data_IF_332984641004
#
_entry.id   IF_332984641004
#
_cell.length_a   1.000
_cell.length_b   1.000
_cell.length_c   1.000
_cell.angle_alpha   90.00
_cell.angle_beta   90.00
_cell.angle_gamma   90.00
#
_symmetry.space_group_name_H-M   'P 1'
#
loop_
_entity.id
_entity.type
_entity.pdbx_description
1 polymer ?
#
# COMPACT_ATOMS: atom_id res chain seq x y z
N UNK A 1 10.78 3.46 14.45
CA UNK A 1 10.29 2.61 14.00
C UNK A 1 8.63 2.99 14.25
N UNK A 2 7.68 3.53 13.29
CA UNK A 2 6.50 3.78 13.22
C UNK A 2 5.48 3.11 12.60
N UNK A 3 4.95 2.44 13.93
CA UNK A 3 3.26 1.84 13.53
C UNK A 3 2.32 3.03 13.72
N UNK A 4 2.00 3.44 12.88
CA UNK A 4 1.01 4.23 12.07
C UNK A 4 -0.47 4.16 12.78
N UNK A 5 -0.40 4.39 14.34
CA UNK A 5 -1.53 4.19 14.98
C UNK A 5 -2.44 5.51 14.66
N UNK A 6 -3.35 5.19 13.98
CA UNK A 6 -4.86 6.70 14.25
C UNK A 6 -5.48 5.66 15.09
N UNK A 7 -5.05 6.49 16.42
CA UNK A 7 -6.51 6.03 17.64
C UNK A 7 -5.94 5.05 17.99
N UNK A 8 -4.75 4.01 17.82
CA UNK A 8 -4.32 3.17 19.04
C UNK A 8 -5.02 1.88 18.67
N UNK A 9 -5.93 1.82 17.57
CA UNK A 9 -6.69 0.14 17.32
C UNK A 9 -5.87 -0.38 15.89
N UNK A 10 -5.87 -1.67 16.57
CA UNK A 10 -5.35 -2.64 15.73
C UNK A 10 -5.84 -2.79 13.83
N UNK A 11 -5.06 -2.46 12.92
CA UNK A 11 -5.44 -2.67 11.18
C UNK A 11 -5.00 -4.20 11.34
N UNK A 12 -5.87 -4.75 10.41
CA UNK A 12 -5.57 -6.15 9.60
C UNK A 12 -4.54 -6.36 9.55
N UNK A 13 -3.98 -6.89 9.59
CA UNK A 13 -2.12 -7.78 9.67
C UNK A 13 -2.81 -9.03 8.63
N UNK A 14 -2.89 -9.15 7.47
CA UNK A 14 -3.48 -10.57 6.71
C UNK A 14 -2.02 -11.87 6.80
N UNK A 15 -2.20 -12.67 6.95
CA UNK A 15 -1.02 -13.25 6.61
C UNK A 15 -0.38 -13.84 5.55
N UNK A 16 0.51 -14.33 5.14
CA UNK A 16 0.86 -14.47 3.87
C UNK A 16 1.05 -15.87 3.30
N UNK A 17 0.67 -16.50 3.97
CA UNK A 17 0.06 -17.68 3.65
C UNK A 17 -1.19 -17.89 2.99
N UNK A 18 -0.96 -17.90 1.54
CA UNK A 18 -1.51 -18.52 0.48
C UNK A 18 -1.30 -19.78 -0.10
N UNK A 19 -1.74 -20.70 0.60
CA UNK A 19 -1.99 -21.91 -0.05
C UNK A 19 -3.11 -22.48 -0.13
N UNK A 20 -3.75 -22.68 -1.47
CA UNK A 20 -4.55 -23.29 -1.87
C UNK A 20 -5.20 -24.42 -1.47
N UNK A 21 -4.88 -24.48 -0.22
CA UNK A 21 -5.61 -25.49 0.92
C UNK A 21 -5.25 -24.85 2.88
N UNK A 22 -5.76 -23.51 2.73
CA UNK A 22 -5.26 -23.13 4.39
C UNK A 22 -6.68 -23.16 5.09
N UNK A 23 -5.66 -24.09 6.04
CA UNK A 23 -6.74 -24.65 7.36
C UNK A 23 -6.30 -23.40 8.44
N UNK A 24 -6.02 -22.61 7.94
CA UNK A 24 -5.18 -21.60 8.80
C UNK A 24 -5.97 -20.11 8.84
N UNK A 25 -6.32 -20.10 9.76
CA UNK A 25 -7.49 -18.54 10.08
C UNK A 25 -6.63 -17.44 10.19
N UNK A 26 -6.92 -16.54 9.50
CA UNK A 26 -6.25 -15.28 10.12
C UNK A 26 -6.56 -14.57 11.22
N UNK A 27 -6.38 -15.48 12.17
CA UNK A 27 -6.06 -15.01 13.67
C UNK A 27 -5.86 -13.20 14.14
N UNK A 28 -5.70 -12.59 13.13
CA UNK A 28 -5.73 -10.74 13.29
C UNK A 28 -7.05 -10.44 13.60
N UNK A 29 -7.69 -10.99 12.69
CA UNK A 29 -9.18 -10.85 12.49
C UNK A 29 -9.77 -10.65 13.84
N UNK A 30 -9.14 -11.73 14.58
CA UNK A 30 -9.68 -11.68 16.21
C UNK A 30 -9.90 -10.92 17.25
N UNK A 31 -8.91 -9.79 16.60
CA UNK A 31 -7.89 -8.36 17.51
C UNK A 31 -8.49 -7.12 16.48
N UNK A 32 -8.99 -7.25 15.18
CA UNK A 32 -9.63 -6.19 14.38
C UNK A 32 -10.45 -5.08 15.66
N UNK A 33 -9.97 -3.67 15.45
CA UNK A 33 -10.75 -2.50 16.00
C UNK A 33 -10.55 -2.80 17.48
N UNK A 34 -9.80 -3.64 18.25
CA UNK A 34 -9.04 -3.80 19.72
C UNK A 34 -8.52 -2.44 19.68
N UNK A 35 -8.64 -1.97 21.16
CA UNK A 35 -7.37 -1.04 22.16
C UNK A 35 -6.61 -2.31 22.47
N UNK A 36 -5.05 -1.44 22.11
CA UNK A 36 -3.88 -1.77 22.59
C UNK A 36 -3.89 -1.68 24.39
N UNK A 37 -3.96 -3.09 25.05
CA UNK A 37 -3.44 -3.95 26.27
C UNK A 37 -2.44 -4.21 26.63
N UNK A 38 -1.86 -3.27 28.26
CA UNK A 38 -0.59 -3.59 28.66
C UNK A 38 -0.87 -4.17 30.39
N UNK A 39 0.03 -4.77 30.79
CA UNK A 39 0.19 -5.09 32.61
C UNK A 39 -0.94 -4.24 33.53
N UNK A 40 -0.76 -3.23 33.06
CA UNK A 40 -1.33 -1.33 33.82
C UNK A 40 -2.54 -1.49 33.32
N UNK A 41 -2.83 -1.75 31.91
CA UNK A 41 -4.22 -1.13 31.26
C UNK A 41 -5.01 -2.27 30.89
N UNK A 42 -5.73 -2.70 31.27
CA UNK A 42 -6.87 -3.44 30.88
C UNK A 42 -7.70 -2.61 29.47
N UNK A 43 -7.39 -2.83 28.69
CA UNK A 43 -8.08 -2.89 27.25
C UNK A 43 -8.73 -3.95 26.27
N UNK A 44 -9.16 -4.86 26.86
CA UNK A 44 -9.64 -6.43 26.45
C UNK A 44 -10.96 -6.37 26.59
N UNK A 45 -11.63 -7.96 26.44
CA UNK A 45 -13.38 -7.52 26.25
C UNK A 45 -13.23 -8.61 27.50
N UNK A 46 -12.08 -9.05 27.98
CA UNK A 46 -11.91 -10.98 28.80
C UNK A 46 -13.24 -10.13 30.23
N UNK A 47 -14.04 -10.36 30.87
CA UNK A 47 -14.51 -10.07 31.55
C UNK A 47 -13.85 -10.27 33.30
N UNK A 48 -13.38 -11.20 33.04
CA UNK A 48 -12.42 -12.04 34.22
C UNK A 48 -10.89 -11.60 34.44
N UNK A 49 -10.14 -11.62 33.93
CA UNK A 49 -8.56 -11.16 33.93
C UNK A 49 -8.37 -9.88 32.54
N UNK A 50 -7.07 -9.24 32.97
CA UNK A 50 -6.35 -8.53 32.52
C UNK A 50 -5.39 -9.96 31.53
N UNK A 51 -5.71 -9.79 30.27
CA UNK A 51 -5.16 -10.72 29.38
C UNK A 51 -3.45 -10.48 29.05
N UNK A 52 -3.31 -9.55 29.27
CA UNK A 52 -1.89 -9.15 28.73
C UNK A 52 -1.32 -9.11 30.28
N UNK A 53 -1.59 -8.77 30.98
CA UNK A 53 -1.04 -9.06 32.60
C UNK A 53 -0.51 -10.29 33.28
N UNK A 54 -2.13 -11.25 33.05
CA UNK A 54 -1.56 -12.65 33.04
C UNK A 54 -0.86 -13.68 32.58
N UNK A 55 -0.83 -13.34 31.09
CA UNK A 55 0.01 -14.02 29.82
C UNK A 55 1.19 -13.45 30.02
N UNK A 56 0.59 -11.91 30.07
CA UNK A 56 2.47 -11.50 30.03
C UNK A 56 2.51 -11.15 28.76
N UNK A 57 1.40 -10.60 27.94
CA UNK A 57 1.93 -10.11 26.26
C UNK A 57 0.93 -8.89 26.32
N UNK A 58 1.73 -7.53 25.98
CA UNK A 58 0.61 -6.49 25.79
C UNK A 58 0.48 -6.75 24.49
N UNK A 59 -0.59 -6.56 24.00
CA UNK A 59 -1.63 -6.74 22.87
C UNK A 59 -2.51 -5.83 22.47
N UNK A 60 -3.31 -6.14 21.31
CA UNK A 60 -4.67 -5.27 20.82
C UNK A 60 -5.68 -6.67 21.28
N UNK A 61 -5.71 -7.34 22.61
CA UNK A 61 -6.55 -8.37 23.05
C UNK A 61 -7.75 -7.98 23.00
N UNK A 62 -8.44 -9.15 22.06
CA UNK A 62 -9.81 -9.44 22.39
C UNK A 62 -10.31 -10.42 23.97
N UNK A 63 -11.25 -11.41 23.83
CA UNK A 63 -11.79 -12.29 24.93
C UNK A 63 -9.55 -12.83 25.21
N UNK A 64 -8.55 -12.36 25.36
CA UNK A 64 -7.58 -12.58 25.26
C UNK A 64 -6.83 -13.10 23.87
N UNK A 65 -5.93 -13.69 23.82
CA UNK A 65 -4.60 -13.83 22.56
C UNK A 65 -5.12 -15.02 21.86
N UNK A 66 -5.38 -14.65 20.62
CA UNK A 66 -5.77 -16.09 19.37
C UNK A 66 -4.11 -16.41 18.90
N UNK A 67 -3.26 -15.32 19.44
CA UNK A 67 -2.02 -15.67 18.73
C UNK A 67 -0.74 -15.25 20.22
N UNK A 68 0.39 -15.15 20.09
CA UNK A 68 1.24 -15.21 21.06
C UNK A 68 2.94 -14.68 20.49
N UNK A 69 2.65 -13.42 19.84
CA UNK A 69 4.11 -13.19 19.05
C UNK A 69 5.42 -12.90 20.10
N UNK A 70 5.09 -12.71 21.25
CA UNK A 70 5.92 -12.61 21.99
C UNK A 70 6.01 -14.16 23.38
N UNK A 71 7.50 -13.58 24.07
CA UNK A 71 7.28 -15.00 25.10
C UNK A 71 6.44 -14.52 25.91
N UNK A 72 5.67 -15.25 26.58
CA UNK A 72 4.21 -14.85 27.08
C UNK A 72 5.28 -15.33 28.65
N UNK A 73 4.57 -15.00 29.59
CA UNK A 73 5.01 -15.87 31.24
C UNK A 73 5.23 -17.60 30.99
N UNK A 74 4.15 -18.03 30.13
CA UNK A 74 4.90 -18.91 29.85
C UNK A 74 5.46 -19.72 28.88
N UNK A 75 6.33 -18.90 28.12
CA UNK A 75 7.41 -18.84 27.22
C UNK A 75 6.80 -19.33 25.83
N UNK A 76 5.49 -19.31 26.07
CA UNK A 76 4.89 -20.31 24.56
C UNK A 76 4.40 -18.39 23.16
N UNK A 77 5.39 -18.89 22.05
CA UNK A 77 4.89 -18.55 21.10
C UNK A 77 3.95 -19.14 20.08
N UNK A 78 2.85 -18.54 19.86
CA UNK A 78 2.17 -19.98 19.12
C UNK A 78 0.89 -18.82 18.36
N UNK A 79 0.22 -19.40 17.81
CA UNK A 79 -1.07 -19.55 16.94
C UNK A 79 -2.42 -20.49 16.49
N UNK A 80 -3.21 -19.82 17.14
CA UNK A 80 -4.68 -20.78 17.42
C UNK A 80 -4.80 -20.69 15.52
N UNK A 81 -5.04 -22.08 15.22
CA UNK A 81 -5.61 -22.70 13.84
C UNK A 81 -4.60 -22.61 13.59
N UNK A 82 -3.49 -23.05 13.20
CA UNK A 82 -2.35 -23.32 12.98
C UNK A 82 -1.98 -24.97 12.27
N UNK A 83 -3.48 -25.21 11.01
CA UNK A 83 -3.84 -25.96 10.23
C UNK A 83 -4.36 -26.99 11.07
N UNK A 84 -4.40 -27.12 12.49
CA UNK A 84 -4.81 -28.33 13.10
C UNK A 84 -6.27 -27.73 13.99
N UNK A 85 -6.37 -26.60 13.80
CA UNK A 85 -8.22 -26.43 14.71
C UNK A 85 -7.61 -26.20 16.25
N UNK A 86 -6.35 -26.38 16.01
CA UNK A 86 -6.11 -26.50 18.04
C UNK A 86 -4.44 -25.15 18.54
N UNK A 87 -4.51 -24.72 19.06
CA UNK A 87 -3.03 -23.65 19.33
C UNK A 87 -2.03 -24.95 19.06
N UNK A 88 -0.92 -23.75 18.43
CA UNK A 88 0.59 -24.87 18.29
C UNK A 88 1.00 -23.50 18.70
N UNK A 89 2.40 -24.18 19.38
CA UNK A 89 4.12 -23.76 19.97
C UNK A 89 4.65 -23.49 18.41
N UNK A 90 5.39 -22.48 18.24
CA UNK A 90 5.87 -21.78 17.16
C UNK A 90 7.55 -21.17 17.61
N UNK A 91 8.49 -22.04 17.09
CA UNK A 91 10.03 -21.84 17.28
C UNK A 91 10.07 -20.55 17.10
N UNK A 92 9.56 -19.91 16.01
CA UNK A 92 9.54 -18.16 15.59
C UNK A 92 8.80 -17.77 15.38
N UNK A 93 8.14 -16.67 14.83
CA UNK A 93 7.22 -15.46 14.66
C UNK A 93 7.94 -14.70 14.21
N UNK A 94 7.89 -13.84 12.92
CA UNK A 94 8.09 -12.96 12.69
C UNK A 94 6.77 -11.49 12.04
N UNK A 95 6.67 -10.66 12.32
CA UNK A 95 5.78 -9.56 12.28
C UNK A 95 6.09 -8.75 10.58
N UNK A 96 5.72 -9.11 9.42
CA UNK A 96 5.99 -8.31 8.45
C UNK A 96 5.19 -7.19 7.87
N UNK A 97 5.60 -5.96 8.31
CA UNK A 97 4.79 -4.87 7.70
C UNK A 97 4.58 -4.70 6.37
N UNK A 98 4.07 -4.31 5.70
CA UNK A 98 4.34 -4.16 3.72
C UNK A 98 4.91 -3.24 3.74
N UNK A 99 5.64 -2.87 2.67
CA UNK A 99 6.55 -1.60 2.59
C UNK A 99 5.07 -0.74 2.31
N UNK A 100 5.05 0.56 2.46
CA UNK A 100 3.81 1.28 1.81
C UNK A 100 4.03 1.49 0.64
N UNK A 101 2.59 0.94 -0.13
CA UNK A 101 2.40 0.87 -1.25
C UNK A 101 1.65 2.84 -1.30
N UNK A 102 1.42 2.78 -2.83
CA UNK A 102 1.09 3.63 -3.37
C UNK A 102 -0.13 3.16 -4.58
N UNK A 103 0.65 2.29 -5.40
CA UNK A 103 -0.78 1.49 -6.36
C UNK A 103 -0.02 0.38 -6.57
N UNK A 104 -0.66 -0.63 -6.79
CA UNK A 104 -0.77 -1.96 -7.70
C UNK A 104 -1.70 -1.82 -8.62
N UNK A 105 -1.91 -2.27 -9.84
CA UNK A 105 -2.65 -2.82 -10.42
C UNK A 105 -2.56 -3.82 -11.31
N UNK A 106 -3.72 -4.69 -11.86
CA UNK A 106 -2.81 -5.55 -12.98
C UNK A 106 -3.67 -4.97 -14.00
N UNK A 107 -4.73 -3.75 -14.31
CA UNK A 107 -5.19 -3.47 -15.11
C UNK A 107 -6.84 -4.21 -15.01
N UNK A 108 -6.71 -4.91 -14.16
CA UNK A 108 -8.68 -5.35 -13.99
C UNK A 108 -9.58 -5.03 -12.99
N UNK A 109 -9.27 -4.05 -12.37
CA UNK A 109 -10.50 -3.30 -11.71
C UNK A 109 -9.76 -1.46 -12.39
N UNK A 110 -10.71 -1.27 -12.87
CA UNK A 110 -10.85 0.48 -13.80
C UNK A 110 -10.80 1.46 -12.66
N UNK A 111 -9.40 2.41 -12.67
CA UNK A 111 -9.40 3.56 -11.73
C UNK A 111 -10.23 4.70 -12.42
N UNK A 112 -11.42 4.58 -12.44
CA UNK A 112 -12.77 6.03 -12.94
C UNK A 112 -13.10 6.36 -12.17
N UNK A 113 -12.17 7.14 -10.97
CA UNK A 113 -12.41 7.45 -10.17
C UNK A 113 -12.52 8.73 -9.71
N UNK A 114 -13.46 9.65 -8.84
CA UNK A 114 -13.46 11.39 -9.06
C UNK A 114 -12.54 11.54 -7.74
N UNK A 115 -12.07 12.39 -7.98
CA UNK A 115 -11.04 13.22 -7.17
C UNK A 115 -11.09 12.92 -5.63
N UNK A 116 -12.29 13.10 -5.31
CA UNK A 116 -12.68 12.42 -3.64
C UNK A 116 -12.13 11.03 -3.64
N UNK A 117 -12.26 10.21 -4.31
CA UNK A 117 -12.01 8.84 -4.25
C UNK A 117 -10.31 8.98 -4.44
N UNK A 118 -9.98 9.67 -5.13
CA UNK A 118 -8.42 9.61 -5.16
C UNK A 118 -7.85 10.47 -4.28
N UNK A 119 -8.31 11.10 -3.30
CA UNK A 119 -7.94 11.94 -2.56
C UNK A 119 -7.59 10.49 -1.13
N UNK A 120 -8.73 10.01 -1.01
CA UNK A 120 -9.05 9.18 0.49
C UNK A 120 -8.56 7.82 0.18
N UNK A 121 -8.15 7.19 -1.03
CA UNK A 121 -7.67 5.59 -1.48
C UNK A 121 -9.39 4.90 -2.04
N UNK A 122 -8.51 4.23 -2.75
CA UNK A 122 -9.55 3.05 -3.07
C UNK A 122 -9.37 1.48 -3.26
N UNK A 123 -10.16 0.44 -3.92
CA UNK A 123 -9.21 -1.01 -4.14
C UNK A 123 -8.85 -1.81 -3.26
N UNK A 124 -8.15 -2.81 -3.61
CA UNK A 124 -7.77 -3.65 -2.67
C UNK A 124 -6.22 -4.35 -2.12
N UNK A 125 -5.63 -4.13 -1.58
CA UNK A 125 -4.53 -4.40 -0.79
C UNK A 125 -3.96 -5.61 -0.89
N UNK A 126 -5.00 -6.46 -1.60
CA UNK A 126 -4.11 -7.70 -2.42
C UNK A 126 -4.04 -8.26 -3.76
N UNK A 127 -4.70 -7.06 -4.24
CA UNK A 127 -4.82 -6.93 -5.74
C UNK A 127 -5.08 -5.20 -6.18
N UNK A 128 -5.40 -4.90 -7.10
CA UNK A 128 -5.62 -3.55 -7.58
C UNK A 128 -6.15 -2.61 -6.39
N UNK A 129 -5.09 -1.77 -5.97
CA UNK A 129 -5.79 -0.45 -5.18
C UNK A 129 -4.64 0.50 -5.45
N UNK A 130 -5.47 1.91 -5.23
CA UNK A 130 -5.17 3.16 -4.58
C UNK A 130 -4.51 3.34 -2.97
N UNK A 131 -3.68 3.74 -2.78
CA UNK A 131 -3.43 4.33 -1.24
C UNK A 131 -4.23 5.45 -1.00
N UNK A 132 -4.22 6.49 -1.98
CA UNK A 132 -4.81 7.70 -1.28
C UNK A 132 -4.06 9.00 -1.21
N UNK A 133 -3.94 10.51 -1.92
CA UNK A 133 -3.48 11.31 -1.96
C UNK A 133 -3.11 11.39 -0.46
N UNK A 134 -3.69 11.40 0.59
CA UNK A 134 -4.12 12.01 1.74
C UNK A 134 -2.77 11.04 2.06
N UNK A 135 -3.19 10.12 2.35
CA UNK A 135 -1.72 9.08 3.13
C UNK A 135 -0.66 8.99 2.27
N UNK A 136 -0.15 9.18 0.90
CA UNK A 136 1.04 9.24 0.32
C UNK A 136 1.55 10.95 0.51
N UNK A 137 0.84 11.40 1.05
CA UNK A 137 1.44 13.01 1.63
C UNK A 137 1.71 12.80 2.74
N UNK A 138 0.98 12.09 3.62
CA UNK A 138 1.64 11.80 4.92
C UNK A 138 3.15 10.91 5.21
N UNK A 139 2.42 10.06 4.21
CA UNK A 139 4.60 8.96 4.58
C UNK A 139 5.41 9.85 3.76
N UNK A 140 5.15 11.15 2.64
CA UNK A 140 6.02 11.26 2.43
C UNK A 140 7.14 12.52 2.69
N UNK A 141 5.92 13.14 3.80
CA UNK A 141 6.58 14.18 4.72
C UNK A 141 6.63 13.16 5.93
N UNK A 142 7.04 11.81 6.40
CA UNK A 142 7.78 11.59 7.16
C UNK A 142 8.87 11.09 6.67
N UNK A 143 8.58 11.43 5.51
CA UNK A 143 10.61 10.74 5.14
C UNK A 143 10.66 9.79 4.10
N UNK A 144 9.65 9.22 3.66
CA UNK A 144 9.65 8.05 2.81
C UNK A 144 9.98 8.51 1.28
N UNK A 145 10.76 9.15 1.05
CA UNK A 145 11.19 9.52 -0.42
C UNK A 145 11.85 8.88 -1.42
N UNK A 146 12.19 7.74 -0.94
CA UNK A 146 12.68 6.54 -1.92
C UNK A 146 12.15 5.95 -2.96
N UNK A 147 11.48 6.06 -4.08
CA UNK A 147 10.34 5.11 -4.97
C UNK A 147 10.69 4.49 -5.70
N UNK A 148 9.79 3.19 -6.11
CA UNK A 148 10.51 2.47 -6.88
C UNK A 148 8.98 2.15 -7.70
N UNK A 149 9.13 1.91 -8.88
CA UNK A 149 8.16 1.51 -10.20
C UNK A 149 8.55 0.56 -10.39
N UNK A 150 7.96 -0.85 -10.23
CA UNK A 150 8.19 -2.00 -10.69
C UNK A 150 7.04 -2.65 -12.03
N UNK A 151 7.64 -2.83 -13.09
CA UNK A 151 6.96 -3.05 -14.84
C UNK A 151 7.15 -4.23 -14.82
N UNK A 152 6.10 -4.90 -15.35
CA UNK A 152 5.97 -5.96 -15.92
C UNK A 152 5.42 -5.78 -17.22
N UNK A 153 5.92 -6.49 -18.70
CA UNK A 153 5.15 -6.05 -19.67
C UNK A 153 4.63 -7.48 -20.17
N UNK A 154 3.73 -7.52 -21.22
CA UNK A 154 2.65 -8.59 -21.32
C UNK A 154 3.59 -9.82 -22.18
N UNK A 155 4.92 -9.93 -22.30
CA UNK A 155 5.92 -10.95 -22.58
C UNK A 155 6.73 -11.81 -21.61
N UNK A 156 6.43 -10.77 -20.48
CA UNK A 156 6.82 -11.14 -19.04
C UNK A 156 8.37 -10.52 -19.04
N UNK A 157 9.01 -9.82 -19.85
CA UNK A 157 9.99 -8.74 -19.18
C UNK A 157 9.66 -8.03 -18.04
N UNK A 158 10.41 -7.92 -17.34
CA UNK A 158 10.84 -7.17 -15.96
C UNK A 158 11.50 -5.82 -15.86
N UNK A 159 11.36 -4.77 -15.41
CA UNK A 159 11.96 -3.55 -15.38
C UNK A 159 11.58 -2.64 -14.17
N UNK A 160 12.61 -1.97 -13.78
CA UNK A 160 12.61 -0.72 -12.78
C UNK A 160 12.57 0.40 -12.88
N UNK A 161 11.64 1.90 -12.65
CA UNK A 161 12.07 3.14 -12.14
C UNK A 161 12.13 3.31 -10.90
N UNK A 162 13.63 3.89 -10.48
CA UNK A 162 13.92 4.27 -9.10
C UNK A 162 14.21 5.38 -8.80
N UNK A 163 14.06 6.35 -7.86
CA UNK A 163 13.73 7.91 -7.84
C UNK A 163 13.99 7.57 -6.21
N UNK A 164 15.34 8.80 -6.20
CA UNK A 164 15.67 8.80 -4.60
C UNK A 164 14.94 10.12 -3.86
N UNK A 165 14.47 10.66 -4.64
CA UNK A 165 13.48 11.92 -4.08
C UNK A 165 11.95 11.45 -4.86
N UNK A 166 11.35 11.36 -3.88
CA UNK A 166 9.85 11.91 -3.99
C UNK A 166 8.70 12.31 -3.09
N UNK A 167 8.26 13.33 -3.57
CA UNK A 167 7.22 14.13 -2.40
C UNK A 167 6.28 14.48 -3.32
N UNK A 168 5.03 14.75 -2.46
CA UNK A 168 3.42 14.69 -2.31
C UNK A 168 3.10 16.06 -1.74
N UNK A 169 2.46 16.19 -1.86
CA UNK A 169 2.46 18.14 -1.13
C UNK A 169 0.94 17.78 -0.77
N UNK A 170 0.35 19.17 -0.01
CA UNK A 170 -1.28 18.57 0.55
C UNK A 170 -1.93 19.09 -0.32
N UNK A 171 -3.02 18.94 0.20
CA UNK A 171 -4.37 19.79 -0.59
C UNK A 171 -4.07 21.30 -1.33
N UNK A 172 -3.57 22.32 -0.41
CA UNK A 172 -3.61 23.40 -1.03
C UNK A 172 -2.69 22.94 -1.80
N UNK A 173 -1.51 22.39 -2.26
CA UNK A 173 -0.66 22.85 -3.14
C UNK A 173 -1.49 21.98 -4.50
N UNK A 174 -2.67 21.17 -4.69
CA UNK A 174 -3.22 20.23 -5.70
C UNK A 174 -2.33 19.39 -5.59
N UNK A 175 -2.08 18.16 -4.48
CA UNK A 175 -0.77 17.44 -4.07
C UNK A 175 0.02 17.32 -4.93
N UNK A 176 1.09 18.64 -5.10
CA UNK A 176 1.84 18.32 -6.24
C UNK A 176 3.18 17.44 -6.08
N UNK A 177 3.72 16.96 -7.13
CA UNK A 177 4.63 16.08 -7.33
C UNK A 177 6.03 16.35 -7.31
N UNK A 178 6.56 15.99 -6.63
CA UNK A 178 8.30 16.24 -6.32
C UNK A 178 8.50 15.17 -7.21
N UNK A 179 9.60 14.56 -7.88
CA UNK A 179 10.66 13.66 -8.22
C UNK A 179 11.69 13.54 -8.97
N UNK A 180 13.10 13.12 -8.31
CA UNK A 180 13.94 13.05 -9.04
C UNK A 180 15.10 12.13 -8.38
N UNK A 181 16.25 11.95 -9.59
CA UNK A 181 17.62 11.08 -9.01
C UNK A 181 17.01 9.77 -9.27
N UNK A 182 16.48 10.00 -10.95
CA UNK A 182 16.26 8.29 -12.07
C UNK A 182 17.42 7.80 -11.74
N UNK A 183 17.13 6.01 -11.56
CA UNK A 183 17.75 5.20 -12.06
C UNK A 183 16.85 3.77 -11.81
N UNK A 184 17.48 2.69 -12.49
CA UNK A 184 17.25 1.23 -13.01
C UNK A 184 17.03 1.06 -14.87
N UNK A 185 16.16 0.21 -14.50
CA UNK A 185 16.04 -0.87 -16.41
C UNK A 185 15.31 -0.43 -17.11
N UNK A 186 13.84 0.41 -16.82
CA UNK A 186 12.96 0.96 -17.40
C UNK A 186 13.79 2.07 -19.06
N UNK A 187 14.37 2.08 -18.74
CA UNK A 187 15.45 2.99 -19.48
C UNK A 187 15.20 4.66 -19.79
N UNK A 188 13.98 4.94 -20.10
CA UNK A 188 13.86 6.22 -20.36
C UNK A 188 13.24 6.73 -18.74
N UNK A 189 13.21 8.44 -18.41
CA UNK A 189 12.87 8.43 -17.33
C UNK A 189 11.77 9.16 -18.14
N UNK A 190 10.45 8.25 -17.73
CA UNK A 190 9.14 8.95 -17.91
C UNK A 190 8.24 9.76 -17.26
N UNK A 191 9.12 9.88 -15.83
CA UNK A 191 8.63 10.44 -14.51
C UNK A 191 8.79 12.15 -14.29
N UNK A 192 10.47 11.86 -15.27
CA UNK A 192 10.70 13.76 -15.19
C UNK A 192 9.43 14.58 -15.82
N UNK A 193 8.76 14.47 -16.35
CA UNK A 193 8.26 15.53 -17.34
C UNK A 193 6.92 15.50 -16.04
N UNK A 194 6.61 14.84 -15.30
CA UNK A 194 5.69 14.83 -14.54
C UNK A 194 6.15 15.31 -12.96
N UNK A 195 7.17 15.89 -12.76
CA UNK A 195 7.66 16.87 -11.63
C UNK A 195 7.46 18.11 -11.50
N UNK A 196 6.63 18.53 -10.29
CA UNK A 196 6.72 19.71 -10.28
C UNK A 196 4.86 19.86 -10.48
N UNK A 197 4.37 18.64 -10.84
CA UNK A 197 3.07 18.84 -11.85
C UNK A 197 1.79 18.42 -10.23
N UNK A 198 0.61 19.35 -10.69
CA UNK A 198 -0.71 19.14 -9.73
C UNK A 198 -1.58 17.78 -10.28
N UNK A 199 -1.90 17.08 -9.41
CA UNK A 199 -2.76 15.75 -9.74
C UNK A 199 -3.88 16.15 -10.25
N UNK A 200 -4.59 15.75 -11.06
CA UNK A 200 -5.80 15.50 -11.97
C UNK A 200 -6.30 15.07 -12.09
N UNK A 201 -7.57 14.43 -11.96
CA UNK A 201 -8.87 13.13 -12.19
C UNK A 201 -9.90 13.62 -13.39
N UNK A 202 -10.86 12.87 -13.54
CA UNK A 202 -11.75 13.13 -14.24
C UNK A 202 -12.52 14.59 -14.35
N UNK A 203 -12.56 15.00 -12.81
CA UNK A 203 -13.50 16.14 -12.56
C UNK A 203 -13.34 17.37 -11.98
N UNK A 204 -11.69 17.13 -11.93
CA UNK A 204 -10.38 18.34 -11.38
C UNK A 204 -9.53 18.36 -12.34
N UNK A 205 -9.31 19.37 -13.52
CA UNK A 205 -8.57 19.57 -14.46
C UNK A 205 -7.55 20.60 -13.81
N UNK A 206 -6.40 19.90 -13.52
CA UNK A 206 -5.19 20.88 -12.92
C UNK A 206 -4.12 20.84 -14.42
N UNK A 207 -3.87 19.70 -14.96
CA UNK A 207 -2.63 19.49 -15.93
C UNK A 207 -2.65 20.82 -16.73
N UNK A 208 -1.59 20.82 -17.51
CA UNK A 208 -1.19 22.50 -18.57
C UNK A 208 -1.46 21.98 -19.86
N UNK A 209 -2.82 20.75 -20.61
CA UNK A 209 -3.07 20.91 -21.70
C UNK A 209 -3.95 21.74 -21.84
N UNK A 210 -4.68 21.72 -23.02
CA UNK A 210 -5.92 22.47 -23.24
C UNK A 210 -7.28 21.41 -23.10
N UNK A 211 -6.75 20.46 -23.21
CA UNK A 211 -7.93 18.98 -22.51
C UNK A 211 -7.83 19.02 -21.24
N UNK A 212 -8.77 17.91 -20.82
CA UNK A 212 -8.59 17.72 -19.35
C UNK A 212 -7.93 15.97 -19.81
N UNK A 213 -6.94 15.58 -19.61
CA UNK A 213 -6.15 14.82 -19.55
C UNK A 213 -6.36 13.20 -19.08
N UNK A 214 -7.43 13.44 -17.89
CA UNK A 214 -7.44 12.82 -16.96
C UNK A 214 -8.67 12.05 -17.26
N UNK A 215 -9.55 12.84 -18.13
CA UNK A 215 -11.07 12.39 -18.50
C UNK A 215 -10.64 11.74 -20.00
N UNK A 216 -9.78 12.57 -20.95
CA UNK A 216 -9.92 12.15 -22.46
C UNK A 216 -9.06 10.85 -22.58
N UNK A 217 -7.89 10.81 -21.60
CA UNK A 217 -7.25 9.49 -21.60
C UNK A 217 -7.61 8.74 -20.83
N UNK A 218 -8.17 9.19 -19.77
CA UNK A 218 -8.85 7.93 -18.59
C UNK A 218 -8.05 7.83 -17.76
N UNK A 219 -6.97 8.48 -17.49
CA UNK A 219 -5.51 8.34 -16.86
C UNK A 219 -5.39 9.66 -15.42
N UNK A 220 -6.00 9.36 -14.42
CA UNK A 220 -6.11 10.57 -13.13
C UNK A 220 -4.68 10.19 -12.59
N UNK A 221 -3.69 11.43 -12.88
CA UNK A 221 -2.40 11.34 -12.77
C UNK A 221 -1.61 12.66 -12.25
N UNK A 222 -0.77 12.76 -12.15
CA UNK A 222 -0.18 14.27 -11.88
C UNK A 222 0.58 14.49 -13.53
N UNK A 223 -0.67 14.97 -14.48
CA UNK A 223 -0.17 15.02 -16.02
C UNK A 223 0.57 16.49 -15.85
N UNK A 224 1.03 16.25 -17.25
CA UNK A 224 1.87 17.67 -17.41
C UNK A 224 0.73 18.14 -19.07
N UNK A 225 1.46 17.93 -19.87
CA UNK A 225 0.77 17.87 -21.71
C UNK A 225 0.85 17.11 -22.34
N UNK A 226 0.36 16.00 -22.59
CA UNK A 226 -0.52 15.11 -21.22
C UNK A 226 0.40 14.40 -20.23
N UNK A 227 0.61 12.92 -20.03
CA UNK A 227 1.43 11.75 -19.89
C UNK A 227 2.30 11.22 -20.47
N UNK A 228 3.67 10.53 -20.18
CA UNK A 228 4.30 10.08 -20.03
C UNK A 228 4.29 8.25 -19.55
N UNK A 229 3.57 8.23 -18.85
CA UNK A 229 2.94 6.76 -17.81
C UNK A 229 1.68 6.75 -18.04
N UNK A 230 1.08 5.34 -17.79
CA UNK A 230 -0.43 4.93 -18.28
C UNK A 230 -0.35 3.92 -16.80
N UNK A 231 -0.76 4.50 -15.81
CA UNK A 231 -0.87 3.24 -14.83
C UNK A 231 -2.05 3.49 -13.88
N UNK A 232 -2.93 4.02 -14.44
CA UNK A 232 -4.25 4.05 -13.28
C UNK A 232 -5.45 4.28 -14.71
N UNK A 233 -5.26 3.72 -15.86
CA UNK A 233 -6.18 3.78 -17.10
C UNK A 233 -7.45 2.97 -16.68
N UNK A 234 -8.36 3.51 -17.75
CA UNK A 234 -9.93 2.41 -18.11
C UNK A 234 -10.01 1.99 -19.67
N UNK A 235 -10.22 0.74 -19.46
CA UNK A 235 -10.74 0.61 -21.02
C UNK A 235 -10.11 0.06 -21.86
N UNK A 236 -9.33 1.06 -22.53
CA UNK A 236 -8.97 1.15 -24.10
C UNK A 236 -7.80 1.45 -24.53
N UNK A 237 -7.01 1.47 -23.71
CA UNK A 237 -5.44 2.27 -23.36
C UNK A 237 -4.25 1.30 -23.04
N UNK A 238 -4.56 0.38 -22.38
CA UNK A 238 -3.39 -0.87 -21.52
C UNK A 238 -2.59 -0.23 -20.48
N UNK A 239 -2.31 -0.49 -19.70
CA UNK A 239 -1.00 0.46 -19.00
C UNK A 239 -0.26 0.29 -19.50
N UNK A 240 1.06 1.21 -19.54
CA UNK A 240 1.87 1.53 -20.16
C UNK A 240 3.26 2.29 -19.79
N UNK A 241 4.47 2.43 -20.61
CA UNK A 241 5.87 3.41 -19.97
C UNK A 241 5.72 3.69 -21.16
N UNK A 242 6.42 4.92 -21.53
CA UNK A 242 6.89 5.71 -22.69
C UNK A 242 8.55 5.32 -23.12
N UNK A 243 9.21 4.67 -23.85
CA UNK A 243 10.27 4.79 -24.61
C UNK A 243 11.10 3.66 -23.34
N UNK A 244 10.21 2.20 -23.12
CA UNK A 244 11.29 1.51 -22.09
C UNK A 244 11.94 0.24 -23.27
N UNK A 245 13.02 0.52 -23.87
CA UNK A 245 13.50 -0.33 -25.29
C UNK A 245 12.69 -0.26 -26.14
N UNK A 246 11.87 0.77 -26.32
CA UNK A 246 10.93 0.42 -27.77
C UNK A 246 10.59 1.45 -28.98
N UNK A 247 11.23 2.92 -28.11
CA UNK A 247 11.08 3.86 -28.98
C UNK A 247 9.43 4.72 -29.24
N UNK A 248 8.69 3.74 -28.35
CA UNK A 248 7.22 3.52 -28.04
C UNK A 248 6.56 3.58 -27.02
N UNK A 249 5.23 3.66 -26.62
CA UNK A 249 4.38 2.82 -25.45
C UNK A 249 4.62 1.29 -25.14
N UNK A 250 5.12 1.16 -24.50
CA UNK A 250 5.67 -0.80 -24.14
C UNK A 250 4.16 -0.77 -22.66
N UNK A 251 3.17 -1.61 -23.81
CA UNK A 251 2.22 -2.14 -22.64
C UNK A 251 2.45 -2.96 -21.34
N UNK A 252 1.80 -3.16 -20.60
CA UNK A 252 2.06 -3.07 -19.51
C UNK A 252 1.35 -4.22 -18.81
N UNK A 253 1.08 -5.53 -18.01
CA UNK A 253 0.20 -6.04 -17.12
C UNK A 253 0.31 -5.95 -15.71
N UNK A 254 1.12 -5.23 -15.47
CA UNK A 254 1.38 -5.26 -13.66
C UNK A 254 2.02 -4.28 -13.69
N UNK A 255 1.74 -3.49 -12.58
CA UNK A 255 2.21 -2.22 -12.13
C UNK A 255 2.41 -1.96 -10.74
N UNK A 256 3.40 -1.80 -10.18
CA UNK A 256 3.55 -1.47 -8.71
C UNK A 256 4.65 -0.57 -8.25
N UNK A 257 4.00 0.51 -7.57
CA UNK A 257 4.56 1.76 -6.73
C UNK A 257 4.67 1.43 -5.34
N UNK A 258 5.96 1.81 -4.81
CA UNK A 258 6.15 1.72 -3.87
C UNK A 258 7.34 2.24 -3.12
N UNK A 259 7.21 3.07 -1.37
CA UNK A 259 7.93 4.11 -0.93
C UNK A 259 8.65 3.31 -0.21
N UNK A 260 10.07 3.65 -0.19
CA UNK A 260 10.88 3.28 1.41
C UNK A 260 11.57 4.84 1.93
N UNK A 261 12.34 4.63 3.17
CA UNK A 261 13.14 5.78 3.62
C UNK A 261 14.57 5.67 2.68
#
# INVERSE_FOLDING_TARGET
MGILTHYGRAFIAKSWITSLYSTMDDAFIYHNNMKFSTKDRDNDLSSSINCASYYGEPWWNNDCSRMMFTRNNFNDLGWYNWYTGSYKQLSKIRMMIRKPLIVETSGDVLFNNVWTSYENGFGNLDGDFWQGLKHINKFSAAGWSVMRVEMEDIVGYYGYAQYSTFHVGDASSGYRLTVSGYSGTAGYDALSIHNGRKFSTKDVDNDLSAINCALKYGSPWWNNDCGLVKFTLNDFNGLGWYNWHTGSYRPLVRVKMAIRK
#
